data_IF_609607517867
#
_entry.id   IF_609607517867
#
_cell.length_a   1.000
_cell.length_b   1.000
_cell.length_c   1.000
_cell.angle_alpha   90.00
_cell.angle_beta   90.00
_cell.angle_gamma   90.00
#
_symmetry.space_group_name_H-M   'P 1'
#
loop_
_entity.id
_entity.type
_entity.pdbx_description
1 polymer ?
#
# COMPACT_ATOMS: atom_id res chain seq x y z
N UNK A 1 -9.81 24.55 6.01
CA UNK A 1 -8.93 23.34 5.27
C UNK A 1 -10.22 21.96 5.22
N UNK A 2 -10.48 21.84 3.59
CA UNK A 2 -11.18 20.99 3.68
C UNK A 2 -10.06 19.16 3.14
N UNK A 3 -9.68 18.70 4.09
CA UNK A 3 -8.81 17.61 4.11
C UNK A 3 -9.24 16.78 2.60
N UNK A 4 -11.06 16.72 2.72
CA UNK A 4 -11.05 15.41 1.67
C UNK A 4 -10.86 16.09 0.80
N UNK A 5 -10.55 16.86 -0.18
CA UNK A 5 -10.59 17.42 -1.02
C UNK A 5 -8.94 17.56 -1.22
N UNK A 6 -8.21 17.61 -0.88
CA UNK A 6 -6.98 16.93 -0.70
C UNK A 6 -6.42 15.38 -0.44
N UNK A 7 -7.48 14.56 -0.11
CA UNK A 7 -7.55 13.13 -0.24
C UNK A 7 -7.76 13.11 -1.89
N UNK A 8 -8.59 13.45 -2.04
CA UNK A 8 -9.63 13.36 -3.33
C UNK A 8 -8.37 13.17 -4.54
N UNK A 9 -7.61 14.89 -4.28
CA UNK A 9 -6.47 14.86 -5.29
C UNK A 9 -5.31 13.91 -5.29
N UNK A 10 -5.02 13.58 -4.13
CA UNK A 10 -3.76 12.29 -3.97
C UNK A 10 -4.29 11.30 -4.60
N UNK A 11 -5.68 10.87 -4.17
CA UNK A 11 -5.83 9.14 -5.03
C UNK A 11 -6.31 9.33 -6.71
N UNK A 12 -6.04 11.07 -6.83
CA UNK A 12 -6.42 11.05 -8.71
C UNK A 12 -4.85 10.82 -8.89
N UNK A 13 -3.90 11.16 -8.66
CA UNK A 13 -2.42 11.56 -8.77
C UNK A 13 -2.23 9.68 -8.33
N UNK A 14 -2.53 9.34 -7.78
CA UNK A 14 -1.89 7.61 -7.47
C UNK A 14 -2.65 7.16 -8.85
N UNK A 15 -4.13 7.15 -9.12
CA UNK A 15 -4.76 6.65 -10.36
C UNK A 15 -4.12 7.15 -11.38
N UNK A 16 -3.94 8.51 -11.47
CA UNK A 16 -2.80 8.56 -12.96
C UNK A 16 -1.39 8.00 -12.73
N UNK A 17 -0.95 7.60 -12.15
CA UNK A 17 0.45 6.78 -12.07
C UNK A 17 -0.12 5.23 -12.09
N UNK A 18 -0.96 4.77 -11.55
CA UNK A 18 -1.34 3.31 -12.21
C UNK A 18 -2.14 2.78 -13.58
N UNK A 19 -2.57 4.18 -13.83
CA UNK A 19 -2.18 4.10 -15.48
C UNK A 19 -1.02 3.99 -16.25
N UNK A 20 -0.07 4.44 -15.66
CA UNK A 20 1.47 4.59 -16.82
C UNK A 20 2.08 2.93 -16.74
N UNK A 21 2.07 2.20 -15.15
CA UNK A 21 2.03 1.09 -14.81
C UNK A 21 1.13 0.11 -15.08
N UNK A 22 0.03 0.53 -15.57
CA UNK A 22 -1.25 -0.67 -16.74
C UNK A 22 -0.67 -0.23 -17.75
N UNK A 23 0.06 0.63 -18.71
CA UNK A 23 0.55 0.47 -19.45
C UNK A 23 1.39 -0.76 -20.12
N UNK A 24 2.24 -0.27 -19.08
CA UNK A 24 3.95 -0.90 -18.63
C UNK A 24 3.45 -2.25 -18.66
N UNK A 25 2.90 -2.70 -17.94
CA UNK A 25 2.54 -3.81 -17.41
C UNK A 25 1.81 -4.98 -18.29
N UNK A 26 0.87 -4.46 -19.10
CA UNK A 26 0.65 -4.45 -20.84
C UNK A 26 1.30 -4.55 -21.80
N UNK A 27 2.83 -4.28 -21.88
CA UNK A 27 3.37 -4.30 -23.07
C UNK A 27 4.22 -5.41 -22.62
N UNK A 28 5.36 -5.90 -23.85
CA UNK A 28 6.32 -6.99 -23.60
C UNK A 28 7.67 -6.50 -23.12
N UNK A 29 8.16 -5.22 -23.29
CA UNK A 29 9.22 -4.22 -22.87
C UNK A 29 8.87 -3.67 -21.71
N UNK A 30 9.83 -3.80 -20.94
CA UNK A 30 9.78 -3.42 -19.37
C UNK A 30 8.92 -4.27 -18.55
N UNK A 31 8.29 -5.44 -18.53
CA UNK A 31 6.93 -5.71 -17.63
C UNK A 31 7.46 -6.77 -16.82
N UNK A 32 8.90 -7.20 -16.58
CA UNK A 32 9.17 -7.92 -15.59
C UNK A 32 8.71 -7.30 -14.47
N UNK A 33 8.16 -8.88 -13.05
CA UNK A 33 7.87 -8.33 -11.98
C UNK A 33 8.71 -7.08 -11.40
N UNK A 34 10.58 -7.65 -11.31
CA UNK A 34 11.18 -6.86 -10.51
C UNK A 34 11.08 -5.26 -10.69
N UNK A 35 11.30 -4.86 -12.28
CA UNK A 35 11.06 -3.52 -12.86
C UNK A 35 9.38 -3.22 -12.48
N UNK A 36 8.22 -3.81 -12.56
CA UNK A 36 6.83 -3.05 -12.35
C UNK A 36 7.12 -2.80 -10.76
N UNK A 37 7.38 -3.63 -9.96
CA UNK A 37 7.32 -3.58 -8.67
C UNK A 37 8.47 -2.17 -8.04
N UNK A 38 9.94 -2.36 -8.54
CA UNK A 38 10.41 -0.52 -8.58
C UNK A 38 9.69 0.32 -8.89
N UNK A 39 9.42 0.42 -9.80
CA UNK A 39 8.55 1.29 -10.73
C UNK A 39 7.15 1.84 -9.54
N UNK A 40 6.29 1.00 -9.20
CA UNK A 40 4.75 1.25 -7.89
C UNK A 40 5.75 2.17 -7.03
N UNK A 41 6.91 1.28 -6.23
CA UNK A 41 7.79 1.87 -5.31
C UNK A 41 8.35 3.32 -5.40
N UNK A 42 8.88 3.38 -6.66
CA UNK A 42 9.33 4.59 -7.21
C UNK A 42 8.24 6.14 -7.65
N UNK A 43 7.32 5.75 -8.32
CA UNK A 43 5.91 6.25 -8.82
C UNK A 43 5.28 6.70 -7.95
N UNK A 44 4.60 5.37 -7.91
CA UNK A 44 3.00 5.50 -6.42
C UNK A 44 3.42 5.85 -4.77
N UNK A 45 4.27 4.90 -4.64
CA UNK A 45 4.29 4.48 -3.08
C UNK A 45 5.07 5.47 -2.77
N UNK A 46 5.95 6.36 -3.20
CA UNK A 46 6.83 7.38 -3.19
C UNK A 46 6.12 8.84 -2.59
N UNK A 47 5.14 8.94 -3.15
CA UNK A 47 3.94 10.01 -3.41
C UNK A 47 2.78 9.65 -2.28
N UNK A 48 2.55 8.18 -2.32
CA UNK A 48 1.28 8.62 -1.33
C UNK A 48 2.34 8.18 0.30
N UNK A 49 3.39 7.59 0.33
CA UNK A 49 3.91 7.83 1.61
C UNK A 49 4.57 8.82 2.11
N UNK A 50 5.28 9.88 1.38
CA UNK A 50 4.86 11.07 1.55
C UNK A 50 4.03 12.21 2.09
N UNK A 51 2.51 11.87 1.37
CA UNK A 51 1.66 11.88 2.03
C UNK A 51 0.76 11.67 3.63
N UNK A 52 1.94 10.69 3.62
CA UNK A 52 1.41 9.73 4.92
C UNK A 52 0.37 10.40 6.21
N UNK A 53 1.24 11.47 6.41
CA UNK A 53 0.52 12.33 7.26
C UNK A 53 -1.21 12.82 7.60
N UNK A 54 -0.77 13.46 5.96
CA UNK A 54 -2.60 14.33 5.65
C UNK A 54 -3.56 12.56 5.33
N UNK A 55 -3.38 11.71 5.55
CA UNK A 55 -4.41 10.45 4.67
C UNK A 55 -4.52 9.20 5.97
N UNK A 56 -3.68 10.08 7.20
CA UNK A 56 -3.81 8.88 8.48
C UNK A 56 -5.29 9.17 8.50
N UNK A 57 -6.51 9.46 8.60
CA UNK A 57 -7.40 9.57 9.19
C UNK A 57 -8.35 8.79 8.54
N UNK A 58 -9.75 8.40 8.68
CA UNK A 58 -11.11 8.14 8.14
C UNK A 58 -11.16 7.83 6.50
N UNK A 59 -10.24 9.16 6.32
CA UNK A 59 -10.51 8.74 4.70
C UNK A 59 -9.22 7.96 4.02
N UNK A 60 -8.69 7.17 4.28
CA UNK A 60 -7.19 6.16 4.13
C UNK A 60 -7.68 5.69 3.15
N UNK A 61 -9.43 4.63 3.24
CA UNK A 61 -10.40 3.41 2.42
C UNK A 61 -9.92 4.36 0.89
N UNK A 62 -9.88 5.24 0.37
CA UNK A 62 -9.61 6.15 -0.74
C UNK A 62 -8.32 5.73 -1.54
N UNK A 63 -7.15 6.27 -0.73
CA UNK A 63 -5.53 5.76 -1.07
C UNK A 63 -5.43 4.28 -1.14
N UNK A 64 -5.90 3.24 -0.08
CA UNK A 64 -5.63 2.23 -0.17
C UNK A 64 -6.51 1.19 -1.25
N UNK A 65 -7.90 1.58 -1.80
CA UNK A 65 -8.11 1.25 -2.70
C UNK A 65 -6.88 1.51 -4.22
N UNK A 66 -6.17 2.50 -4.11
CA UNK A 66 -5.66 3.10 -5.44
C UNK A 66 -4.31 2.31 -5.55
N UNK A 67 -3.90 2.02 -3.65
CA UNK A 67 -2.71 1.33 -3.39
C UNK A 67 -2.59 -0.11 -4.22
N UNK A 68 -3.77 -1.00 -3.70
CA UNK A 68 -4.37 -2.79 -3.80
C UNK A 68 -4.59 -2.41 -5.47
N UNK A 69 -5.55 -1.27 -5.90
CA UNK A 69 -4.89 -1.43 -7.61
C UNK A 69 -3.60 -1.32 -8.29
N UNK A 70 -3.13 -0.82 -7.51
CA UNK A 70 -1.72 -0.79 -7.90
C UNK A 70 -0.65 -1.66 -7.82
N UNK A 71 -0.82 -2.90 -6.96
CA UNK A 71 -1.05 -3.95 -6.69
C UNK A 71 -1.06 -5.30 -7.51
N UNK A 72 -2.43 -5.12 -7.54
CA UNK A 72 -3.51 -5.91 -8.87
C UNK A 72 -2.50 -6.20 -9.74
N UNK A 73 -2.04 -4.60 -10.76
CA UNK A 73 -1.60 -4.33 -11.77
C UNK A 73 -0.34 -4.87 -11.81
N UNK A 74 0.62 -5.02 -10.64
CA UNK A 74 2.24 -5.41 -10.92
C UNK A 74 2.07 -7.04 -10.65
N UNK A 75 1.09 -7.94 -9.79
CA UNK A 75 0.94 -8.70 -9.64
C UNK A 75 0.54 -9.67 -11.06
N UNK A 76 -0.72 -8.82 -11.51
CA UNK A 76 -1.55 -9.33 -12.75
C UNK A 76 -2.51 -10.25 -11.75
N UNK A 77 -3.08 -10.07 -10.57
CA UNK A 77 -3.71 -10.25 -9.82
C UNK A 77 -5.26 -10.25 -10.85
N UNK A 78 -6.56 -10.51 -10.43
CA UNK A 78 -7.59 -10.13 -10.49
C UNK A 78 -8.41 -9.70 -9.00
N UNK A 79 -9.49 -8.98 -10.09
CA UNK A 79 -10.32 -8.14 -8.83
C UNK A 79 -10.25 -8.89 -7.45
N UNK A 80 -10.71 -10.04 -7.58
CA UNK A 80 -11.90 -11.38 -6.91
C UNK A 80 -10.54 -12.01 -5.23
N UNK A 81 -8.80 -11.45 -5.64
CA UNK A 81 -8.09 -12.00 -5.03
C UNK A 81 -8.07 -11.03 -4.02
N UNK A 82 -7.65 -11.75 -2.77
CA UNK A 82 -8.05 -10.95 -1.45
C UNK A 82 -7.19 -10.65 -1.00
N UNK A 83 -6.98 -9.12 -0.29
CA UNK A 83 -6.29 -7.83 -0.19
C UNK A 83 -4.82 -8.54 0.36
N UNK A 84 -5.31 -9.34 1.44
CA UNK A 84 -3.92 -9.88 2.10
C UNK A 84 -3.24 -10.57 1.40
N UNK A 85 -3.08 -11.09 0.32
CA UNK A 85 -2.33 -11.78 -0.67
C UNK A 85 -1.70 -10.78 -1.37
N UNK A 86 -1.76 -9.64 -1.93
CA UNK A 86 -1.81 -8.25 -2.60
C UNK A 86 -0.02 -8.31 -2.18
N UNK A 87 0.39 -8.07 -0.75
CA UNK A 87 1.54 -7.71 0.19
C UNK A 87 2.37 -8.58 -0.16
N UNK A 88 2.08 -9.72 -0.20
CA UNK A 88 3.12 -11.16 -0.26
C UNK A 88 3.28 -11.60 -1.54
N UNK A 89 2.66 -11.23 -2.62
CA UNK A 89 3.45 -11.74 -3.66
C UNK A 89 3.68 -10.65 -4.47
N UNK A 90 3.61 -9.60 -4.11
CA UNK A 90 4.42 -8.34 -4.71
C UNK A 90 5.60 -7.80 -3.45
N UNK A 91 5.96 -9.05 -2.69
CA UNK A 91 6.92 -8.45 -1.48
C UNK A 91 7.21 -7.11 -1.09
N UNK A 92 5.58 -6.61 -0.96
CA UNK A 92 5.91 -5.23 -0.79
C UNK A 92 5.03 -5.06 0.80
N UNK A 93 5.84 -4.74 1.47
CA UNK A 93 4.58 -4.78 3.25
C UNK A 93 3.38 -3.65 3.10
N UNK A 94 2.55 -4.31 3.43
CA UNK A 94 0.88 -3.95 3.71
C UNK A 94 1.29 -2.40 3.55
N UNK A 95 0.06 -1.80 3.04
CA UNK A 95 -0.04 0.23 2.91
C UNK A 95 -0.24 0.47 4.24
N UNK A 96 -0.96 0.18 5.10
CA UNK A 96 -1.31 0.48 6.66
C UNK A 96 -0.39 0.38 7.53
N UNK A 97 0.31 -0.41 8.06
CA UNK A 97 2.05 -0.20 8.58
C UNK A 97 3.25 0.33 8.00
N UNK A 98 3.01 0.14 6.79
CA UNK A 98 4.15 1.15 5.83
C UNK A 98 3.52 2.37 5.83
N UNK A 99 2.28 3.00 5.97
CA UNK A 99 1.57 4.20 6.18
C UNK A 99 2.27 5.21 7.88
N UNK A 100 2.06 4.04 8.74
CA UNK A 100 2.55 4.32 10.28
C UNK A 100 4.07 4.68 10.05
N UNK A 101 4.74 3.52 9.95
CA UNK A 101 6.15 3.96 9.90
C UNK A 101 6.21 5.35 9.11
N UNK A 102 6.03 5.59 8.18
CA UNK A 102 6.24 6.41 7.27
C UNK A 102 5.55 8.02 8.30
N UNK A 103 4.49 7.97 8.31
CA UNK A 103 4.48 8.88 9.89
C UNK A 103 5.21 9.06 10.68
N UNK A 104 5.51 8.32 11.27
CA UNK A 104 6.27 8.30 12.55
C UNK A 104 7.48 8.92 12.12
N UNK A 105 8.34 8.56 11.32
CA UNK A 105 9.53 8.97 10.72
C UNK A 105 9.20 10.52 10.45
N UNK A 106 8.17 10.89 9.93
CA UNK A 106 8.15 12.66 9.87
C UNK A 106 8.07 13.48 10.52
N UNK A 107 7.26 12.52 11.80
CA UNK A 107 6.89 13.21 12.91
C UNK A 107 8.30 13.52 13.78
N UNK A 108 8.75 12.03 14.31
CA UNK A 108 10.09 12.47 14.65
C UNK A 108 11.22 13.68 13.82
N UNK A 109 11.23 13.81 12.11
CA UNK A 109 12.02 14.32 11.82
C UNK A 109 11.83 16.41 12.12
N UNK A 110 10.25 16.30 11.95
CA UNK A 110 9.41 17.24 12.76
C UNK A 110 10.06 17.75 14.26
N UNK A 111 9.81 17.09 14.91
CA UNK A 111 10.37 16.93 16.43
C UNK A 111 12.06 17.36 16.61
N UNK A 112 12.64 16.97 15.81
CA UNK A 112 14.37 16.82 15.71
C UNK A 112 14.59 18.46 15.22
N UNK A 113 13.57 19.24 14.37
CA UNK A 113 13.71 20.56 14.05
C UNK A 113 12.95 21.28 14.25
N UNK A 114 13.10 22.09 15.55
CA UNK A 114 12.31 23.18 16.30
C UNK A 114 12.11 24.32 15.17
N UNK A 115 13.02 24.43 13.72
CA UNK A 115 12.95 25.57 13.40
C UNK A 115 11.77 26.01 12.26
N UNK A 116 11.32 24.38 11.97
CA UNK A 116 10.14 23.71 11.07
C UNK A 116 8.35 24.05 11.66
N UNK A 117 8.18 25.48 10.50
CA UNK A 117 6.95 25.83 10.88
C UNK A 117 5.91 24.58 11.51
N UNK A 118 5.83 23.49 11.22
CA UNK A 118 5.32 22.23 11.73
C UNK A 118 5.13 21.75 13.25
N UNK A 119 6.53 22.22 13.46
CA UNK A 119 6.79 21.85 14.72
C UNK A 119 6.00 22.37 15.98
N UNK A 120 5.62 23.80 16.01
CA UNK A 120 4.33 23.88 17.27
C UNK A 120 3.39 23.37 16.86
N UNK A 121 2.69 23.21 15.65
CA UNK A 121 1.34 22.20 15.65
C UNK A 121 0.91 21.24 15.72
N UNK A 122 3.05 20.61 16.10
CA UNK A 122 2.87 18.69 17.33
C UNK A 122 3.38 19.31 18.52
N UNK A 123 3.57 20.07 18.84
CA UNK A 123 4.00 20.55 20.29
C UNK A 123 3.03 21.29 21.02
N UNK A 124 2.55 22.36 20.67
CA UNK A 124 1.60 23.11 21.00
C UNK A 124 0.27 23.03 20.64
N UNK A 125 -0.05 21.64 20.07
CA UNK A 125 -1.46 21.92 19.82
C UNK A 125 -3.01 21.94 20.65
N UNK A 126 -3.76 22.62 19.97
CA UNK A 126 -5.00 23.04 21.00
C UNK A 126 -5.66 21.76 20.85
N UNK A 127 -6.19 21.71 22.30
CA UNK A 127 -7.54 20.38 22.60
C UNK A 127 -8.27 20.21 21.58
N UNK A 128 -8.28 18.78 21.44
CA UNK A 128 -9.07 17.98 20.34
C UNK A 128 -10.74 18.60 20.15
N UNK A 129 -10.88 19.44 19.08
CA UNK A 129 -12.42 19.76 19.39
C UNK A 129 -13.60 18.89 18.83
N UNK A 130 -13.27 17.94 18.14
CA UNK A 130 -14.27 16.69 17.54
C UNK A 130 -13.91 15.44 17.81
N UNK A 131 -14.40 14.70 18.74
CA UNK A 131 -13.98 13.12 18.29
C UNK A 131 -13.72 12.61 17.03
N UNK A 132 -14.39 12.65 15.87
CA UNK A 132 -14.11 12.21 14.75
C UNK A 132 -13.28 12.70 14.12
N UNK A 133 -12.05 13.73 14.28
CA UNK A 133 -11.34 13.97 13.71
C UNK A 133 -9.83 13.47 13.94
N UNK A 134 -9.21 12.73 13.58
CA UNK A 134 -7.55 12.13 13.98
C UNK A 134 -6.66 13.13 13.37
N UNK A 135 -6.07 14.17 14.31
CA UNK A 135 -5.05 15.38 13.37
C UNK A 135 -3.96 14.51 13.87
N UNK A 136 -2.75 15.13 13.41
CA UNK A 136 -1.22 14.39 13.19
C UNK A 136 -0.73 13.90 14.83
N UNK A 137 -1.21 14.76 16.15
CA UNK A 137 -0.56 14.87 17.17
C UNK A 137 -1.22 13.73 17.95
N UNK A 138 -2.46 13.38 17.22
CA UNK A 138 -2.91 12.18 18.29
C UNK A 138 -3.06 10.52 17.87
N UNK A 139 -1.64 10.95 16.93
CA UNK A 139 -1.50 9.52 16.09
C UNK A 139 -0.53 8.94 17.04
N UNK A 140 -1.35 7.61 17.58
CA UNK A 140 -0.26 6.29 18.25
C UNK A 140 0.34 5.40 16.95
N UNK A 141 1.49 5.52 16.93
CA UNK A 141 2.69 4.59 16.42
C UNK A 141 2.50 3.40 16.88
N UNK A 142 2.57 2.23 15.88
CA UNK A 142 2.94 0.80 16.81
C UNK A 142 4.17 0.99 17.68
N UNK A 143 4.58 0.33 18.48
CA UNK A 143 5.96 0.08 18.88
C UNK A 143 6.61 -1.13 18.42
N UNK A 144 6.24 -2.32 17.64
CA UNK A 144 6.16 -3.12 17.20
C UNK A 144 6.98 -2.98 15.36
N UNK A 145 8.02 -3.20 15.41
CA UNK A 145 8.79 -2.91 13.97
C UNK A 145 8.20 -3.56 12.54
N UNK A 146 7.93 -2.91 11.60
CA UNK A 146 7.05 -3.49 10.62
C UNK A 146 7.35 -5.05 10.00
N UNK A 147 8.17 -5.49 10.19
CA UNK A 147 8.71 -6.61 10.07
C UNK A 147 7.45 -7.61 10.67
N UNK A 148 7.75 -7.52 12.13
CA UNK A 148 6.89 -8.34 13.36
C UNK A 148 5.11 -8.15 12.64
N UNK A 149 4.99 -7.12 12.68
CA UNK A 149 3.34 -5.96 12.72
C UNK A 149 2.96 -7.18 11.18
N UNK A 150 3.68 -7.09 10.16
CA UNK A 150 3.32 -7.68 8.43
C UNK A 150 3.23 -9.19 8.82
N UNK A 151 4.59 -10.01 9.44
CA UNK A 151 4.24 -11.31 9.82
C UNK A 151 3.05 -11.91 10.51
N UNK A 152 2.52 -11.03 11.49
CA UNK A 152 1.29 -11.04 12.30
C UNK A 152 0.33 -10.88 11.65
N UNK A 153 -0.03 -9.79 10.64
CA UNK A 153 -1.28 -9.82 10.10
C UNK A 153 -1.19 -11.05 9.03
N UNK A 154 -0.03 -11.31 8.85
CA UNK A 154 -0.51 -12.49 7.86
C UNK A 154 -0.70 -13.96 8.08
N UNK A 155 -0.17 -14.28 9.22
CA UNK A 155 -0.75 -15.28 9.92
C UNK A 155 -2.30 -15.56 10.30
N UNK A 156 -2.68 -14.30 10.87
CA UNK A 156 -4.02 -13.78 11.69
C UNK A 156 -5.01 -13.78 10.38
N UNK A 157 -4.75 -13.47 8.54
CA UNK A 157 -5.12 -13.45 7.81
C UNK A 157 -6.68 -13.94 7.73
N UNK A 158 -6.51 -15.26 7.70
CA UNK A 158 -7.33 -16.19 7.61
C UNK A 158 -7.78 -16.24 6.09
N UNK A 159 -6.78 -15.90 4.84
CA UNK A 159 -7.16 -15.85 3.73
C UNK A 159 -6.69 -17.84 3.51
N UNK A 160 -7.14 -17.70 2.38
CA UNK A 160 -7.15 -19.30 1.72
C UNK A 160 -5.50 -19.74 1.55
N UNK A 161 -5.16 -20.53 1.69
CA UNK A 161 -3.48 -20.94 1.19
C UNK A 161 -2.45 -20.08 2.04
N UNK A 162 -3.01 -19.48 3.48
CA UNK A 162 -2.31 -19.05 4.13
C UNK A 162 -0.74 -19.37 4.75
N UNK A 163 -0.61 -20.97 4.63
CA UNK A 163 0.19 -21.74 4.46
C UNK A 163 1.37 -22.01 4.09
N UNK A 164 0.54 -21.44 2.78
CA UNK A 164 1.74 -21.88 1.64
C UNK A 164 2.81 -20.77 2.00
N UNK A 165 2.89 -19.81 2.11
CA UNK A 165 4.26 -18.58 2.55
C UNK A 165 4.43 -18.33 3.67
N UNK A 166 5.43 -19.16 4.42
CA UNK A 166 5.82 -18.93 5.75
C UNK A 166 6.22 -17.74 6.49
N UNK A 167 7.13 -17.05 5.09
CA UNK A 167 7.43 -15.46 5.57
C UNK A 167 7.39 -14.54 4.37
N UNK A 168 6.43 -13.64 4.64
CA UNK A 168 5.61 -12.97 3.89
C UNK A 168 6.97 -11.64 2.90
N UNK A 169 7.76 -11.81 4.01
CA UNK A 169 8.82 -10.80 3.01
C UNK A 169 9.86 -11.74 2.50
N UNK A 170 10.16 -12.56 2.18
CA UNK A 170 10.36 -12.95 1.37
C UNK A 170 9.99 -13.34 -0.28
N UNK A 171 10.44 -13.00 -1.64
CA UNK A 171 9.73 -13.53 -2.42
C UNK A 171 9.51 -14.22 -2.62
N UNK A 172 8.05 -14.64 -3.15
CA UNK A 172 7.99 -15.86 -3.58
C UNK A 172 8.24 -16.44 -4.34
N UNK A 173 8.35 -17.88 -5.28
CA UNK A 173 8.95 -18.10 -6.14
C UNK A 173 8.35 -17.52 -7.63
N UNK A 174 9.47 -17.84 -8.77
CA UNK A 174 8.90 -17.50 -10.34
C UNK A 174 8.72 -15.73 -10.38
N UNK A 175 9.19 -15.17 -9.50
CA UNK A 175 9.38 -13.54 -9.08
C UNK A 175 10.27 -12.89 -10.40
N UNK A 176 11.00 -13.96 -10.96
CA UNK A 176 12.25 -14.03 -12.55
C UNK A 176 11.44 -14.31 -13.66
N UNK A 177 9.78 -14.99 -13.42
CA UNK A 177 9.45 -15.37 -14.62
C UNK A 177 9.14 -14.22 -15.35
N UNK A 178 8.53 -14.74 -17.15
CA UNK A 178 7.95 -13.87 -17.77
C UNK A 178 6.62 -13.62 -17.01
N UNK A 179 6.07 -12.49 -17.64
CA UNK A 179 4.61 -11.72 -17.07
C UNK A 179 4.10 -12.88 -17.20
N UNK A 180 3.11 -13.24 -17.94
CA UNK A 180 2.04 -14.06 -18.25
C UNK A 180 2.41 -15.67 -17.34
N UNK A 181 3.81 -15.95 -17.16
CA UNK A 181 3.40 -17.17 -16.23
C UNK A 181 3.32 -16.75 -15.39
N UNK A 182 4.47 -15.50 -14.60
CA UNK A 182 4.06 -15.04 -13.49
C UNK A 182 2.41 -14.64 -12.56
N UNK A 183 1.91 -13.93 -14.07
CA UNK A 183 0.46 -13.97 -13.27
C UNK A 183 -0.47 -15.27 -13.38
N UNK A 184 -0.18 -16.21 -14.15
CA UNK A 184 -0.46 -17.13 -14.06
C UNK A 184 -0.61 -18.05 -12.94
N UNK A 185 0.87 -17.73 -12.14
CA UNK A 185 1.36 -18.79 -11.23
C UNK A 185 1.09 -17.62 -9.57
N UNK A 186 0.58 -16.71 -9.77
CA UNK A 186 0.05 -15.99 -8.70
C UNK A 186 -2.09 -16.08 -8.56
N UNK A 187 -2.11 -16.35 -9.57
CA UNK A 187 -4.21 -17.08 -10.20
C UNK A 187 -3.93 -18.20 -8.81
N UNK A 188 -3.08 -19.14 -9.31
CA UNK A 188 -3.09 -20.49 -8.91
C UNK A 188 -2.68 -20.67 -7.12
N UNK A 189 -1.62 -19.53 -6.79
CA UNK A 189 -1.52 -19.26 -5.30
C UNK A 189 -2.68 -18.52 -4.94
N UNK A 190 -3.16 -17.62 -5.02
CA UNK A 190 -4.60 -17.39 -4.95
C UNK A 190 -5.85 -18.55 -5.29
N UNK A 191 -5.94 -19.40 -6.05
CA UNK A 191 -7.01 -20.24 -6.30
C UNK A 191 -7.91 -18.80 -7.01
N UNK A 192 -7.40 -17.75 -7.77
CA UNK A 192 -8.45 -16.77 -8.25
C UNK A 192 -8.20 -17.13 -9.22
N UNK A 193 -8.97 -17.62 -10.56
CA UNK A 193 -8.65 -17.92 -11.68
C UNK A 193 -10.13 -16.48 -12.93
N UNK A 194 -9.69 -16.57 -14.28
CA UNK A 194 -10.66 -16.26 -14.66
C UNK A 194 -11.84 -16.98 -15.13
N UNK A 195 -13.08 -16.82 -14.19
CA UNK A 195 -13.92 -18.10 -14.46
C UNK A 195 -15.33 -17.09 -15.46
N UNK A 196 -16.01 -17.98 -15.60
CA UNK A 196 -17.20 -17.25 -16.50
C UNK A 196 -18.09 -16.36 -15.63
N UNK A 197 -18.28 -16.55 -14.29
CA UNK A 197 -18.84 -16.05 -13.37
C UNK A 197 -18.17 -14.79 -13.16
N UNK A 198 -16.80 -14.15 -13.36
CA UNK A 198 -16.24 -13.39 -12.61
C UNK A 198 -15.65 -12.63 -14.25
N UNK A 199 -15.86 -12.90 -15.75
CA UNK A 199 -16.06 -12.22 -16.79
C UNK A 199 -17.36 -10.85 -17.05
N UNK A 200 -18.25 -11.19 -16.36
CA UNK A 200 -18.98 -10.36 -16.67
C UNK A 200 -19.55 -9.14 -14.91
N UNK A 201 -18.76 -8.42 -15.64
CA UNK A 201 -19.08 -6.97 -15.18
C UNK A 201 -18.54 -6.15 -15.85
#
# INVERSE_FOLDING_TARGET
>A
MHFSSKIEGLKNKLKARNNIISKLAGSTWGSDTTVLRVLALALVYSVAEYCALVWFSSYCKKVFTELNQTMRIITGSIRTTEVQWLPVLENIAPPDPRRLMHAERMVDKIKRNPKLPLYENITTHPHKSLKSRHPIWDLTFPVEALSITWKTQWKDSGVRGVTLIENPEIRTPGFDLPRKLWSTLNRIRTEQGRCKSLLHK
#
